data_IF_892218496556
#
_entry.id   IF_892218496556
#
_cell.length_a   1.000
_cell.length_b   1.000
_cell.length_c   1.000
_cell.angle_alpha   90.00
_cell.angle_beta   90.00
_cell.angle_gamma   90.00
#
_symmetry.space_group_name_H-M   'P 1'
#
loop_
_entity.id
_entity.type
_entity.pdbx_description
1 polymer ?
#
# COMPACT_ATOMS: atom_id res chain seq x y z
N UNK A 1 -63.77 -36.67 17.11
CA UNK A 1 -64.98 -37.25 16.53
C UNK A 1 -64.60 -36.29 15.11
N UNK A 2 -64.27 -37.38 14.04
CA UNK A 2 -65.05 -38.36 13.33
C UNK A 2 -65.54 -36.71 11.73
N UNK A 3 -64.53 -37.09 10.67
CA UNK A 3 -65.40 -37.43 9.36
C UNK A 3 -65.21 -36.15 8.43
N UNK A 4 -64.98 -35.97 7.49
CA UNK A 4 -64.86 -37.46 6.10
C UNK A 4 -64.94 -36.13 5.03
N UNK A 5 -63.40 -36.14 4.36
CA UNK A 5 -63.36 -36.80 2.69
C UNK A 5 -64.08 -36.46 2.19
N UNK A 6 -63.94 -35.62 1.00
CA UNK A 6 -63.49 -36.47 -0.48
C UNK A 6 -63.52 -35.55 -1.46
N UNK A 7 -62.40 -35.90 -2.26
CA UNK A 7 -61.80 -35.82 -3.84
C UNK A 7 -62.99 -34.83 -4.46
N UNK A 8 -62.28 -34.31 -5.66
CA UNK A 8 -62.32 -34.24 -6.78
C UNK A 8 -61.05 -33.63 -7.71
N UNK A 9 -60.44 -34.58 -9.00
CA UNK A 9 -59.44 -34.15 -9.80
C UNK A 9 -59.96 -33.47 -10.97
N UNK A 10 -59.01 -32.98 -11.35
CA UNK A 10 -59.30 -32.31 -12.66
C UNK A 10 -57.87 -31.36 -13.31
N UNK A 11 -57.22 -32.48 -14.43
CA UNK A 11 -56.51 -32.32 -15.20
C UNK A 11 -55.51 -31.01 -15.22
N UNK A 12 -54.58 -31.57 -15.48
CA UNK A 12 -52.91 -30.71 -15.83
C UNK A 12 -53.21 -30.09 -17.07
N UNK A 13 -53.23 -28.53 -17.58
CA UNK A 13 -52.75 -28.54 -19.40
C UNK A 13 -51.13 -28.27 -18.85
N UNK A 14 -50.65 -28.71 -19.23
CA UNK A 14 -49.33 -28.38 -19.89
C UNK A 14 -49.26 -26.69 -20.73
N UNK A 15 -48.29 -25.97 -20.03
CA UNK A 15 -48.20 -24.45 -20.82
C UNK A 15 -46.65 -25.45 -21.41
N UNK A 16 -46.62 -25.83 -21.94
CA UNK A 16 -45.68 -26.21 -23.40
C UNK A 16 -46.12 -26.63 -24.99
N UNK A 17 -46.83 -26.11 -25.05
CA UNK A 17 -47.30 -26.24 -26.95
C UNK A 17 -48.17 -24.83 -27.45
N UNK A 18 -47.20 -23.42 -27.27
CA UNK A 18 -47.28 -22.51 -28.31
C UNK A 18 -46.11 -21.32 -28.27
N UNK A 19 -45.02 -21.71 -28.78
CA UNK A 19 -44.10 -21.18 -29.33
C UNK A 19 -43.57 -21.71 -30.40
N UNK A 20 -44.30 -22.56 -31.69
CA UNK A 20 -43.50 -23.04 -32.77
C UNK A 20 -44.82 -22.59 -33.96
N UNK A 21 -44.34 -20.80 -34.51
CA UNK A 21 -44.41 -21.26 -35.42
C UNK A 21 -44.54 -19.15 -35.61
N UNK A 22 -43.16 -18.63 -35.99
CA UNK A 22 -42.68 -17.66 -36.78
C UNK A 22 -41.26 -17.41 -36.86
N UNK A 23 -40.55 -18.48 -38.07
CA UNK A 23 -39.59 -18.23 -38.46
C UNK A 23 -39.36 -17.18 -39.42
N UNK A 24 -39.22 -16.41 -40.03
CA UNK A 24 -38.87 -15.37 -41.06
C UNK A 24 -38.23 -14.01 -40.61
N UNK A 25 -36.80 -14.16 -41.16
CA UNK A 25 -35.71 -13.43 -41.90
C UNK A 25 -35.48 -12.15 -40.95
N UNK A 26 -34.55 -12.38 -40.25
CA UNK A 26 -33.76 -11.19 -39.93
C UNK A 26 -32.83 -11.37 -40.66
N UNK A 27 -31.56 -10.21 -41.56
CA UNK A 27 -30.51 -10.36 -42.15
C UNK A 27 -28.99 -10.61 -41.02
N UNK A 28 -28.73 -11.96 -41.62
CA UNK A 28 -27.48 -11.92 -40.72
C UNK A 28 -26.01 -10.93 -40.96
N UNK A 29 -25.79 -9.34 -40.24
CA UNK A 29 -25.10 -8.84 -39.83
C UNK A 29 -25.26 -7.75 -38.43
N UNK A 30 -24.06 -8.05 -37.56
CA UNK A 30 -24.10 -7.13 -36.61
C UNK A 30 -24.50 -8.57 -35.78
N UNK A 31 -23.60 -9.31 -35.22
CA UNK A 31 -23.17 -10.07 -34.34
C UNK A 31 -22.11 -9.69 -33.97
N UNK A 32 -21.29 -8.04 -33.73
CA UNK A 32 -20.53 -7.48 -33.09
C UNK A 32 -19.81 -8.57 -31.37
N UNK A 33 -18.92 -9.42 -31.54
CA UNK A 33 -18.84 -10.29 -30.14
C UNK A 33 -18.38 -9.03 -29.13
N UNK A 34 -19.22 -8.14 -28.17
CA UNK A 34 -18.76 -7.46 -27.36
C UNK A 34 -18.34 -9.43 -26.43
N UNK A 35 -17.14 -9.20 -26.81
CA UNK A 35 -16.65 -10.29 -25.82
C UNK A 35 -16.38 -9.13 -24.76
N UNK A 36 -17.15 -9.52 -23.63
CA UNK A 36 -16.67 -9.32 -22.19
C UNK A 36 -15.51 -9.90 -21.77
N UNK A 37 -14.36 -9.54 -21.63
CA UNK A 37 -13.22 -9.77 -21.10
C UNK A 37 -13.38 -10.36 -19.95
N UNK A 38 -14.11 -11.44 -19.77
CA UNK A 38 -14.44 -11.77 -18.28
C UNK A 38 -12.46 -11.97 -17.46
N UNK A 39 -12.51 -11.23 -17.05
CA UNK A 39 -11.13 -11.50 -16.34
C UNK A 39 -11.39 -12.84 -15.94
N UNK A 40 -10.25 -13.58 -15.90
CA UNK A 40 -10.39 -14.84 -15.39
C UNK A 40 -10.04 -14.99 -13.86
N UNK A 41 -10.60 -15.75 -13.13
CA UNK A 41 -10.53 -15.39 -11.67
C UNK A 41 -9.40 -15.38 -10.92
N UNK A 42 -8.26 -14.53 -10.35
CA UNK A 42 -7.26 -14.37 -9.95
C UNK A 42 -7.69 -15.79 -8.91
N UNK A 43 -6.75 -17.00 -8.95
CA UNK A 43 -6.25 -17.75 -8.19
C UNK A 43 -4.78 -17.46 -6.85
N UNK A 44 -5.42 -17.24 -5.47
CA UNK A 44 -4.47 -16.74 -4.74
C UNK A 44 -3.68 -18.35 -4.41
N UNK A 45 -3.88 -19.45 -4.81
CA UNK A 45 -2.97 -20.32 -5.08
C UNK A 45 -1.84 -20.85 -6.27
N UNK A 46 -1.76 -19.35 -6.21
CA UNK A 46 -0.78 -19.55 -7.66
C UNK A 46 -0.05 -18.44 -7.78
N UNK A 47 1.25 -18.38 -8.22
CA UNK A 47 1.78 -16.86 -8.16
C UNK A 47 1.61 -15.99 -9.29
N UNK A 48 1.92 -14.73 -9.07
CA UNK A 48 1.38 -14.09 -10.24
C UNK A 48 1.99 -14.52 -11.35
N UNK A 49 0.81 -14.05 -12.40
CA UNK A 49 1.07 -14.54 -13.65
C UNK A 49 2.55 -14.00 -14.65
N UNK A 50 3.69 -14.77 -14.79
CA UNK A 50 4.61 -14.34 -15.65
C UNK A 50 4.30 -13.32 -16.77
N UNK A 51 3.25 -13.72 -17.48
CA UNK A 51 2.69 -12.31 -18.71
C UNK A 51 2.56 -10.82 -18.06
N UNK A 52 2.23 -10.53 -16.68
CA UNK A 52 2.22 -9.46 -16.42
C UNK A 52 3.35 -8.66 -16.18
N UNK A 53 4.88 -9.03 -15.95
CA UNK A 53 5.83 -9.28 -15.00
C UNK A 53 6.75 -8.90 -16.51
N UNK A 54 7.76 -8.06 -15.76
CA UNK A 54 9.09 -7.89 -17.03
C UNK A 54 9.55 -9.33 -16.84
N UNK A 55 10.32 -9.47 -18.20
CA UNK A 55 11.20 -10.32 -17.88
C UNK A 55 12.29 -10.21 -17.04
N UNK A 56 12.86 -11.39 -16.39
CA UNK A 56 14.11 -11.47 -15.47
C UNK A 56 13.01 -11.44 -14.06
N UNK A 57 11.84 -11.21 -13.70
CA UNK A 57 11.50 -11.19 -12.69
C UNK A 57 10.34 -12.00 -12.46
N UNK A 58 11.05 -12.84 -11.37
CA UNK A 58 9.93 -14.27 -11.32
C UNK A 58 8.94 -13.95 -9.92
N UNK A 59 7.79 -14.31 -9.73
CA UNK A 59 7.03 -14.59 -8.76
C UNK A 59 7.01 -15.77 -8.31
N UNK A 60 6.80 -16.20 -6.63
CA UNK A 60 6.66 -17.19 -5.91
C UNK A 60 6.47 -17.16 -4.99
N UNK A 61 6.00 -17.87 -4.17
CA UNK A 61 5.68 -17.71 -2.43
C UNK A 61 7.05 -18.82 -1.60
N UNK A 62 7.09 -18.04 -0.61
CA UNK A 62 8.11 -18.42 0.31
C UNK A 62 7.12 -18.59 1.48
N UNK A 63 7.12 -20.40 1.96
CA UNK A 63 6.25 -21.16 2.90
C UNK A 63 6.81 -20.78 4.52
N UNK A 64 5.94 -20.63 5.46
CA UNK A 64 5.94 -20.73 6.60
C UNK A 64 6.71 -19.53 6.91
N UNK A 65 6.58 -17.86 6.91
CA UNK A 65 7.55 -17.16 7.06
C UNK A 65 6.63 -16.58 8.02
N UNK A 66 7.06 -16.59 9.24
CA UNK A 66 6.71 -16.07 10.51
C UNK A 66 5.46 -16.54 10.43
N UNK A 67 5.12 -17.88 10.47
CA UNK A 67 3.40 -18.16 10.20
C UNK A 67 2.40 -18.23 8.97
N UNK A 68 2.96 -17.42 8.45
CA UNK A 68 2.33 -17.03 6.95
C UNK A 68 2.87 -17.55 5.62
N UNK A 69 2.39 -18.17 4.83
CA UNK A 69 2.78 -18.11 3.16
C UNK A 69 3.00 -17.00 2.54
N UNK A 70 3.88 -16.63 1.78
CA UNK A 70 4.15 -14.93 1.89
C UNK A 70 4.76 -15.13 0.17
N UNK A 71 4.22 -14.26 -0.78
CA UNK A 71 3.92 -14.00 -2.07
C UNK A 71 5.17 -12.92 -2.29
N UNK A 72 6.04 -13.40 -3.29
CA UNK A 72 7.36 -12.26 -3.16
C UNK A 72 7.85 -12.68 -5.17
N UNK A 73 8.23 -11.03 -5.33
CA UNK A 73 8.45 -11.15 -6.47
C UNK A 73 10.18 -10.90 -6.50
N UNK A 74 10.74 -11.39 -7.53
CA UNK A 74 12.07 -11.96 -7.51
C UNK A 74 12.74 -11.39 -8.71
N UNK A 75 14.15 -10.58 -8.32
CA UNK A 75 15.09 -10.03 -9.73
C UNK A 75 16.81 -10.27 -9.50
N UNK A 76 17.30 -11.08 -10.20
CA UNK A 76 18.59 -11.53 -9.43
C UNK A 76 18.93 -13.07 -8.99
N UNK A 77 18.21 -13.63 -9.26
CA UNK A 77 18.52 -14.74 -8.34
C UNK A 77 19.22 -15.99 -8.91
N UNK A 78 19.66 -15.52 -10.77
CA UNK A 78 20.37 -16.54 -11.40
C UNK A 78 21.78 -16.77 -10.81
N UNK A 79 22.37 -15.66 -10.39
CA UNK A 79 23.64 -15.94 -9.82
C UNK A 79 23.27 -16.02 -8.07
N UNK A 80 24.11 -16.66 -7.97
CA UNK A 80 24.55 -17.18 -6.14
C UNK A 80 25.55 -15.65 -5.67
N UNK A 81 24.85 -15.54 -3.95
CA UNK A 81 25.69 -14.61 -3.37
C UNK A 81 25.55 -13.18 -3.53
N UNK A 82 24.68 -12.93 -4.53
CA UNK A 82 24.41 -11.38 -4.79
C UNK A 82 24.08 -10.62 -3.20
N UNK A 83 24.74 -9.42 -2.82
CA UNK A 83 24.40 -8.41 -1.72
C UNK A 83 22.33 -8.79 -1.91
N UNK A 84 21.70 -8.63 -0.95
CA UNK A 84 20.13 -8.44 -1.16
C UNK A 84 19.88 -7.37 -0.97
N UNK A 85 18.59 -6.98 -1.43
CA UNK A 85 17.84 -5.80 -1.61
C UNK A 85 16.50 -5.91 -1.29
N UNK A 86 16.21 -5.86 0.27
CA UNK A 86 14.34 -5.96 0.25
C UNK A 86 14.08 -4.87 -0.06
N UNK A 87 12.76 -4.98 -1.13
CA UNK A 87 11.94 -3.86 -1.43
C UNK A 87 10.25 -3.91 -0.67
N UNK A 88 9.74 -2.94 0.22
CA UNK A 88 9.18 -3.04 0.75
C UNK A 88 7.27 -1.74 0.71
N UNK A 89 6.66 -2.42 0.08
CA UNK A 89 5.60 -1.47 -0.72
C UNK A 89 4.59 -1.00 0.45
N UNK A 90 3.78 -0.12 0.06
CA UNK A 90 2.86 0.83 0.96
C UNK A 90 1.22 0.36 0.60
N UNK A 91 0.58 1.16 0.48
CA UNK A 91 -1.47 1.32 0.39
C UNK A 91 -1.67 2.47 -0.34
N UNK A 92 -2.37 1.95 -1.62
CA UNK A 92 -2.92 0.33 -1.84
C UNK A 92 -2.40 0.29 -2.90
N UNK A 93 -0.94 -0.47 -2.05
CA UNK A 93 0.45 -1.14 -3.53
C UNK A 93 0.31 -2.92 -3.07
N UNK A 94 1.25 -3.25 -3.81
CA UNK A 94 1.51 -4.86 -3.98
C UNK A 94 3.03 -4.98 -4.13
N UNK A 95 4.02 -6.03 -3.71
CA UNK A 95 5.08 -6.06 -4.33
C UNK A 95 5.41 -5.73 -5.94
N UNK A 96 4.56 -5.41 -6.22
CA UNK A 96 4.24 -5.26 -8.38
C UNK A 96 4.95 -4.03 -8.04
N UNK A 97 4.85 -3.24 -7.39
CA UNK A 97 4.80 -1.49 -7.49
C UNK A 97 6.42 -1.23 -8.01
N UNK A 98 6.98 -2.46 -7.24
CA UNK A 98 8.75 -2.18 -7.36
C UNK A 98 8.81 -2.97 -9.05
N UNK A 99 8.53 -3.07 -9.83
CA UNK A 99 8.65 -4.21 -11.00
C UNK A 99 9.33 -3.29 -11.88
N UNK A 100 9.53 -1.42 -11.73
CA UNK A 100 9.98 -1.11 -12.69
C UNK A 100 11.80 -0.75 -12.30
N UNK A 101 12.10 -0.74 -11.03
CA UNK A 101 13.40 -0.62 -10.58
C UNK A 101 13.91 -1.87 -10.15
N UNK A 102 13.23 -2.91 -9.78
CA UNK A 102 14.10 -4.17 -9.46
C UNK A 102 15.37 -4.45 -10.38
N UNK A 103 14.63 -4.34 -11.19
CA UNK A 103 15.50 -5.25 -12.90
C UNK A 103 16.79 -4.41 -12.94
N UNK A 104 16.87 -2.85 -12.80
CA UNK A 104 17.92 -2.16 -13.20
C UNK A 104 18.74 -2.66 -12.01
N UNK A 105 18.09 -2.78 -10.96
CA UNK A 105 19.12 -3.28 -9.46
C UNK A 105 19.89 -4.63 -9.73
N UNK A 106 19.22 -5.28 -10.08
CA UNK A 106 19.49 -6.88 -10.42
C UNK A 106 20.49 -6.75 -10.94
N UNK A 107 20.33 -5.96 -12.19
CA UNK A 107 21.43 -6.21 -13.09
C UNK A 107 22.59 -5.36 -13.14
N UNK A 108 22.69 -4.37 -11.86
CA UNK A 108 24.03 -4.02 -10.94
C UNK A 108 24.65 -4.70 -9.85
N UNK A 109 24.04 -6.06 -9.96
CA UNK A 109 24.85 -7.42 -8.94
C UNK A 109 24.26 -7.66 -7.92
N UNK A 110 23.01 -7.13 -7.62
CA UNK A 110 22.25 -7.37 -6.55
C UNK A 110 20.78 -8.56 -6.60
N UNK A 111 21.01 -8.90 -5.43
CA UNK A 111 19.69 -9.92 -5.73
C UNK A 111 18.46 -9.12 -4.90
N UNK A 112 17.39 -9.10 -5.48
CA UNK A 112 15.95 -8.02 -5.36
C UNK A 112 14.74 -8.86 -5.08
N UNK A 113 14.52 -8.29 -3.70
CA UNK A 113 13.40 -9.32 -3.25
C UNK A 113 11.93 -8.25 -2.95
N UNK A 114 10.98 -8.54 -3.48
CA UNK A 114 9.47 -7.44 -2.72
C UNK A 114 8.27 -8.33 -2.42
N UNK A 115 8.27 -8.76 -1.05
CA UNK A 115 7.04 -9.35 -0.81
C UNK A 115 5.77 -8.60 -0.91
N UNK A 116 4.68 -9.50 -1.46
CA UNK A 116 3.30 -8.72 -1.15
C UNK A 116 3.15 -9.05 0.84
N UNK A 117 3.33 -7.65 1.76
CA UNK A 117 3.34 -7.55 2.56
C UNK A 117 2.30 -8.15 3.60
N UNK A 118 2.78 -8.80 4.74
CA UNK A 118 1.09 -9.51 5.74
C UNK A 118 -0.46 -8.72 5.27
N UNK A 119 -0.89 -9.41 4.88
CA UNK A 119 -2.18 -8.88 4.81
C UNK A 119 -2.47 -8.64 3.00
N UNK A 120 -1.89 -8.07 2.23
CA UNK A 120 -2.39 -8.02 1.02
C UNK A 120 -2.01 -8.91 -0.35
N UNK A 121 -2.49 -8.41 -1.05
CA UNK A 121 -2.08 -9.29 -2.21
C UNK A 121 -2.13 -11.01 -2.28
N UNK A 122 -1.49 -11.86 -2.50
CA UNK A 122 -1.08 -12.80 -2.50
C UNK A 122 -0.44 -13.60 -1.34
N UNK A 123 -0.02 -13.08 0.10
CA UNK A 123 0.45 -13.30 1.28
C UNK A 123 -0.71 -13.64 1.91
N UNK A 124 -0.52 -14.59 2.90
CA UNK A 124 -1.52 -14.56 3.95
C UNK A 124 -2.15 -13.78 5.10
N UNK A 125 -3.19 -13.87 5.56
CA UNK A 125 -4.27 -12.91 6.42
C UNK A 125 -4.45 -11.50 5.26
N UNK A 126 -4.79 -12.22 4.11
CA UNK A 126 -5.55 -11.13 3.42
C UNK A 126 -7.20 -11.13 3.37
N UNK A 127 -7.68 -12.41 3.98
CA UNK A 127 -9.06 -12.67 4.36
C UNK A 127 -9.95 -12.30 5.41
N UNK A 128 -8.64 -11.73 6.07
CA UNK A 128 -9.00 -10.42 7.90
C UNK A 128 -10.26 -9.66 7.81
N UNK A 129 -10.67 -10.20 8.85
CA UNK A 129 -11.96 -9.04 9.05
C UNK A 129 -11.75 -7.93 9.78
N UNK A 130 -12.77 -6.92 10.32
CA UNK A 130 -12.39 -5.81 10.81
C UNK A 130 -12.28 -5.77 12.67
N UNK A 131 -12.92 -7.06 12.97
CA UNK A 131 -12.97 -7.51 14.35
C UNK A 131 -11.63 -9.01 14.97
N UNK A 132 -10.89 -8.77 13.38
CA UNK A 132 -10.01 -10.00 14.05
C UNK A 132 -8.85 -9.03 15.10
N UNK A 133 -7.75 -10.24 15.43
CA UNK A 133 -6.60 -9.61 16.21
C UNK A 133 -6.18 -8.78 15.38
N UNK A 134 -5.38 -7.83 16.13
CA UNK A 134 -4.34 -6.74 15.38
C UNK A 134 -3.28 -7.08 15.49
N UNK A 135 -2.79 -8.01 16.40
CA UNK A 135 -1.29 -7.76 16.62
C UNK A 135 -0.54 -8.17 15.59
N UNK A 136 -0.50 -9.51 14.96
CA UNK A 136 0.05 -9.43 13.47
C UNK A 136 0.23 -8.83 12.36
N UNK A 137 -0.23 -7.44 12.75
CA UNK A 137 0.28 -6.33 12.16
C UNK A 137 0.38 -5.55 12.47
N UNK A 138 1.09 -5.59 14.09
CA UNK A 138 2.08 -4.55 14.86
C UNK A 138 3.48 -4.67 14.62
N UNK A 139 3.74 -3.47 14.81
CA UNK A 139 5.23 -3.23 13.90
C UNK A 139 6.31 -4.30 13.95
N UNK A 140 6.53 -4.84 15.36
CA UNK A 140 7.29 -5.59 15.92
C UNK A 140 7.09 -7.33 14.80
N UNK A 141 5.72 -7.59 14.91
CA UNK A 141 4.94 -9.04 14.53
C UNK A 141 6.04 -8.78 12.81
N UNK A 142 5.57 -7.40 11.91
CA UNK A 142 5.81 -7.15 10.65
C UNK A 142 7.50 -7.15 10.24
N UNK A 143 7.85 -6.38 11.50
CA UNK A 143 9.66 -6.78 11.34
C UNK A 143 10.09 -8.63 11.74
N UNK A 144 9.46 -8.94 12.56
CA UNK A 144 9.43 -10.51 12.48
C UNK A 144 9.46 -11.34 11.32
N UNK A 145 8.12 -10.74 10.23
CA UNK A 145 8.10 -11.16 9.16
C UNK A 145 9.62 -10.66 7.91
N UNK A 146 9.78 -9.60 8.26
CA UNK A 146 10.91 -9.32 7.34
C UNK A 146 12.03 -10.09 7.70
N UNK A 147 12.00 -10.00 8.63
CA UNK A 147 13.50 -10.92 9.50
C UNK A 147 13.58 -12.27 8.91
N UNK A 148 12.37 -12.95 8.93
CA UNK A 148 12.22 -14.45 8.58
C UNK A 148 11.80 -14.92 7.20
N UNK A 149 11.56 -13.63 6.55
CA UNK A 149 12.00 -13.36 4.84
C UNK A 149 13.16 -13.69 4.64
N UNK A 150 14.03 -13.17 4.90
CA UNK A 150 15.77 -12.51 4.68
C UNK A 150 16.27 -14.25 4.97
N UNK A 151 16.12 -14.80 6.51
CA UNK A 151 16.62 -15.95 6.47
C UNK A 151 16.22 -17.09 5.77
N UNK A 152 14.80 -17.30 5.31
CA UNK A 152 14.41 -18.31 3.96
C UNK A 152 15.29 -18.13 3.03
N UNK A 153 15.43 -16.92 2.68
CA UNK A 153 16.54 -16.85 1.26
C UNK A 153 17.58 -17.18 1.59
N UNK A 154 18.02 -17.59 3.22
CA UNK A 154 19.40 -18.47 3.50
C UNK A 154 20.42 -16.97 3.53
N UNK A 155 20.12 -15.48 3.88
CA UNK A 155 20.69 -14.35 3.79
C UNK A 155 20.92 -14.17 5.41
N UNK A 156 21.92 -13.81 6.08
CA UNK A 156 22.42 -13.13 7.37
C UNK A 156 21.68 -11.57 7.58
N UNK A 157 22.28 -11.01 6.30
CA UNK A 157 21.68 -9.72 6.30
C UNK A 157 21.62 -9.20 4.89
N UNK A 158 20.90 -7.82 4.81
CA UNK A 158 20.64 -7.53 3.49
C UNK A 158 21.81 -6.46 3.30
N UNK A 159 21.47 -5.61 2.36
CA UNK A 159 22.34 -4.65 1.70
C UNK A 159 21.87 -3.52 1.87
N UNK A 160 20.42 -3.10 1.31
CA UNK A 160 19.53 -2.51 2.05
C UNK A 160 18.12 -3.07 2.14
N UNK A 161 17.39 -2.33 3.13
CA UNK A 161 15.94 -2.66 2.93
C UNK A 161 15.25 -1.08 2.30
N UNK A 162 14.46 -1.45 1.86
CA UNK A 162 13.59 0.31 0.59
C UNK A 162 12.29 -0.07 1.15
N UNK A 163 11.62 1.24 1.74
CA UNK A 163 10.10 0.96 2.06
C UNK A 163 9.67 2.13 1.10
N UNK A 164 8.37 2.05 1.01
CA UNK A 164 7.17 3.24 0.37
C UNK A 164 6.46 2.87 0.92
N UNK A 165 5.57 4.71 1.51
CA UNK A 165 4.37 4.53 2.43
C UNK A 165 3.94 4.11 3.35
N UNK A 166 3.50 3.16 3.40
CA UNK A 166 3.58 2.31 5.30
C UNK A 166 4.86 1.25 5.48
N UNK A 167 4.96 0.78 3.92
CA UNK A 167 6.47 0.33 3.83
C UNK A 167 7.55 1.18 4.13
N UNK A 168 7.66 2.84 4.03
CA UNK A 168 8.78 3.63 4.58
C UNK A 168 9.01 3.59 5.96
N UNK A 169 8.13 3.75 6.77
CA UNK A 169 8.02 3.37 8.23
C UNK A 169 8.76 1.97 8.44
N UNK A 170 8.02 0.72 8.02
CA UNK A 170 8.45 -0.63 8.49
C UNK A 170 10.14 -0.56 7.86
N UNK A 171 10.35 -0.26 6.72
CA UNK A 171 12.17 -0.63 6.63
C UNK A 171 12.73 0.39 7.62
N UNK A 172 12.30 1.59 8.03
CA UNK A 172 12.89 2.34 9.24
C UNK A 172 13.14 1.77 10.72
N UNK A 173 11.81 1.22 11.10
CA UNK A 173 11.71 0.27 11.98
C UNK A 173 12.84 -1.13 11.90
N UNK A 174 12.56 -1.86 10.75
CA UNK A 174 13.45 -2.79 10.53
C UNK A 174 15.00 -2.52 10.58
N UNK A 175 15.63 -1.23 10.38
CA UNK A 175 16.97 -0.54 10.23
C UNK A 175 17.18 -0.50 11.72
N UNK A 176 16.11 0.10 12.60
CA UNK A 176 16.60 0.70 14.02
C UNK A 176 16.70 -0.88 14.77
N UNK A 177 15.64 -1.42 14.66
CA UNK A 177 15.72 -2.73 15.28
C UNK A 177 16.33 -3.66 15.27
N UNK A 178 17.04 -4.04 14.60
CA UNK A 178 17.78 -4.79 13.39
C UNK A 178 18.79 -4.52 12.67
N UNK A 179 19.88 -3.82 13.09
CA UNK A 179 20.76 -3.10 12.18
C UNK A 179 21.72 -4.17 11.79
N UNK A 180 21.70 -5.23 12.64
CA UNK A 180 22.57 -6.46 12.31
C UNK A 180 22.26 -6.92 10.96
N UNK A 181 20.87 -6.99 10.71
CA UNK A 181 20.05 -7.21 9.84
C UNK A 181 20.04 -6.43 8.24
N UNK A 182 19.52 -5.26 8.73
CA UNK A 182 19.41 -4.03 7.75
C UNK A 182 20.25 -3.23 7.93
N UNK A 183 21.37 -3.36 6.89
CA UNK A 183 22.60 -2.63 7.02
C UNK A 183 22.49 -0.96 6.63
N UNK A 184 21.32 -0.90 5.84
CA UNK A 184 21.49 0.14 5.21
C UNK A 184 20.02 0.46 4.94
N UNK A 185 19.21 1.54 4.86
CA UNK A 185 17.92 2.19 4.92
C UNK A 185 17.55 3.13 4.27
N UNK A 186 16.45 3.12 2.50
CA UNK A 186 15.81 3.88 1.97
C UNK A 186 14.10 4.09 2.39
N UNK A 187 14.09 5.23 3.05
CA UNK A 187 12.36 5.68 3.30
C UNK A 187 11.82 6.38 2.13
N UNK A 188 10.80 5.74 2.00
CA UNK A 188 10.26 6.89 0.43
C UNK A 188 8.59 7.36 1.00
N UNK A 189 8.68 8.50 0.44
CA UNK A 189 7.38 9.18 0.43
C UNK A 189 6.56 9.29 2.23
N UNK A 190 6.54 8.78 2.97
CA UNK A 190 6.46 8.72 3.83
C UNK A 190 7.53 8.77 5.10
N UNK A 191 8.63 9.86 5.66
CA UNK A 191 9.36 10.33 6.77
C UNK A 191 9.23 9.20 7.62
N UNK A 192 10.35 8.44 8.31
CA UNK A 192 10.40 8.18 9.90
C UNK A 192 9.78 8.98 10.60
N UNK A 193 9.22 8.17 11.79
CA UNK A 193 8.74 9.09 12.23
C UNK A 193 9.67 9.26 14.08
N UNK A 194 10.82 8.07 13.74
CA UNK A 194 11.57 7.98 15.28
C UNK A 194 10.82 7.08 16.11
N UNK A 195 12.17 6.46 16.94
CA UNK A 195 11.57 5.72 18.20
C UNK A 195 10.61 6.75 18.93
N UNK A 196 9.87 5.86 19.85
CA UNK A 196 9.11 6.83 21.11
C UNK A 196 10.21 7.64 22.02
N UNK A 197 9.99 8.89 22.92
CA UNK A 197 10.44 9.34 23.45
C UNK A 197 11.07 8.54 25.25
N UNK A 198 12.41 9.14 25.41
CA UNK A 198 12.52 7.68 26.83
C UNK A 198 11.56 8.18 27.74
N UNK A 199 10.52 7.56 28.43
CA UNK A 199 10.17 7.82 29.21
C UNK A 199 10.71 8.25 31.00
N UNK A 200 11.02 10.02 30.87
CA UNK A 200 11.57 10.02 32.30
C UNK A 200 10.64 10.41 33.36
N UNK A 201 10.77 9.03 33.55
CA UNK A 201 9.54 8.60 35.18
C UNK A 201 10.71 8.18 36.57
N UNK A 202 11.54 8.95 36.80
CA UNK A 202 12.48 8.55 38.04
C UNK A 202 11.34 8.51 39.03
N UNK A 203 12.04 7.28 40.25
CA UNK A 203 11.47 7.57 41.23
C UNK A 203 11.04 9.00 42.24
N UNK A 204 12.15 9.91 42.02
CA UNK A 204 12.05 10.78 43.13
C UNK A 204 11.88 12.20 41.89
N UNK A 205 11.36 11.84 40.60
CA UNK A 205 11.12 13.10 39.89
C UNK A 205 9.44 13.29 39.59
N UNK A 206 8.72 14.95 39.00
CA UNK A 206 7.43 14.56 38.85
C UNK A 206 7.11 13.62 37.66
N UNK A 207 6.08 12.98 37.43
CA UNK A 207 5.50 12.50 36.39
C UNK A 207 5.56 13.41 35.18
N UNK A 208 5.80 12.97 33.86
CA UNK A 208 5.59 13.69 33.02
C UNK A 208 4.26 14.07 33.02
N UNK A 209 3.71 15.74 32.31
CA UNK A 209 2.73 15.88 32.54
C UNK A 209 2.20 14.91 31.00
N UNK A 210 0.52 14.59 31.14
CA UNK A 210 0.05 13.90 29.82
C UNK A 210 0.21 14.68 28.52
N UNK A 211 0.30 13.97 27.46
CA UNK A 211 0.45 15.23 26.28
C UNK A 211 -0.92 15.83 26.15
N UNK A 212 -1.24 16.79 25.30
CA UNK A 212 -2.50 17.45 25.32
C UNK A 212 -3.10 16.35 24.51
N UNK A 213 -5.10 16.44 24.90
CA UNK A 213 -6.00 15.63 24.27
C UNK A 213 -5.51 15.79 22.85
N UNK A 214 -5.42 15.15 21.49
CA UNK A 214 -5.51 15.33 20.16
C UNK A 214 -7.05 15.89 20.11
N UNK A 215 -6.83 16.95 19.82
CA UNK A 215 -8.21 17.61 19.35
C UNK A 215 -8.60 17.97 17.65
N UNK A 216 -7.59 16.92 17.25
CA UNK A 216 -7.52 17.44 15.41
C UNK A 216 -9.02 17.19 14.71
N UNK A 217 -9.65 15.30 15.24
CA UNK A 217 -10.59 15.24 14.79
C UNK A 217 -11.95 16.04 14.23
N UNK A 218 -11.85 16.80 15.91
CA UNK A 218 -13.20 17.91 16.60
C UNK A 218 -12.46 18.76 15.86
N UNK A 219 -11.85 19.41 15.60
CA UNK A 219 -11.18 20.79 15.15
C UNK A 219 -11.33 20.58 13.18
N UNK A 220 -11.21 19.99 12.66
CA UNK A 220 -11.43 19.42 11.15
C UNK A 220 -12.74 19.28 10.80
N UNK A 221 -14.06 18.45 12.26
CA UNK A 221 -15.15 18.08 11.96
C UNK A 221 -15.68 19.90 11.98
N UNK A 222 -15.30 20.97 12.77
CA UNK A 222 -15.55 22.20 13.00
C UNK A 222 -15.53 23.38 11.56
N UNK A 223 -14.72 23.15 10.81
CA UNK A 223 -14.20 23.55 9.68
C UNK A 223 -15.59 24.01 8.60
N UNK A 224 -15.81 24.61 8.16
CA UNK A 224 -16.93 25.07 6.85
C UNK A 224 -16.23 24.92 5.36
N UNK A 225 -16.27 23.97 4.17
CA UNK A 225 -17.14 22.69 4.75
C UNK A 225 -16.39 21.62 5.86
N UNK A 226 -17.07 21.09 6.99
CA UNK A 226 -16.19 19.73 7.54
C UNK A 226 -15.66 19.00 7.06
N UNK A 227 -15.06 18.77 7.99
CA UNK A 227 -13.69 17.58 6.95
C UNK A 227 -13.73 16.60 8.22
N UNK A 228 -12.83 15.71 7.46
CA UNK A 228 -12.13 14.45 8.44
C UNK A 228 -10.64 14.18 7.71
N UNK A 229 -9.98 13.57 8.68
CA UNK A 229 -8.74 13.09 8.31
C UNK A 229 -8.62 11.51 7.65
N UNK A 230 -7.87 11.33 6.27
CA UNK A 230 -8.23 10.28 6.21
C UNK A 230 -7.85 9.09 6.77
N UNK A 231 -6.65 8.87 7.51
CA UNK A 231 -5.78 7.67 8.45
C UNK A 231 -6.60 7.43 9.55
N UNK A 232 -7.41 8.62 9.95
CA UNK A 232 -8.96 7.89 10.88
C UNK A 232 -10.47 7.44 10.37
N UNK A 233 -10.44 7.77 8.97
CA UNK A 233 -11.61 7.03 8.63
C UNK A 233 -10.80 5.92 7.91
N UNK A 234 -9.74 5.73 7.72
CA UNK A 234 -8.95 3.77 6.97
C UNK A 234 -9.34 3.37 8.63
N UNK A 235 -9.59 3.94 9.74
CA UNK A 235 -9.51 2.37 11.06
C UNK A 235 -11.03 3.00 11.40
N UNK A 236 -12.03 3.04 10.21
CA UNK A 236 -13.54 2.61 10.28
C UNK A 236 -13.74 1.36 10.08
N UNK A 237 -14.70 1.08 10.31
CA UNK A 237 -15.67 -0.59 10.05
C UNK A 237 -15.67 -0.23 9.01
N UNK A 238 -16.21 0.89 7.88
CA UNK A 238 -17.56 1.02 7.03
C UNK A 238 -15.94 1.35 6.11
N UNK A 239 -14.91 1.71 6.25
CA UNK A 239 -13.62 1.98 5.02
C UNK A 239 -13.12 0.92 4.36
N UNK A 240 -13.61 -0.55 4.32
CA UNK A 240 -12.87 -1.68 3.56
C UNK A 240 -14.58 -1.69 2.37
N UNK A 241 -15.25 -2.20 3.31
CA UNK A 241 -16.76 -2.07 2.38
C UNK A 241 -16.82 -0.80 1.11
N UNK A 242 -16.33 0.31 1.37
CA UNK A 242 -16.21 1.37 0.63
C UNK A 242 -15.38 1.56 -0.13
N UNK A 243 -14.03 1.08 0.05
CA UNK A 243 -13.12 0.65 -1.07
C UNK A 243 -13.13 -0.09 -1.73
N UNK A 244 -14.06 -1.35 -1.36
CA UNK A 244 -14.50 -2.44 -2.05
C UNK A 244 -15.15 -2.84 -2.77
N UNK A 245 -16.25 -1.93 -2.71
CA UNK A 245 -17.75 -1.95 -3.47
C UNK A 245 -17.79 -0.64 -3.96
N UNK A 246 -16.81 -0.12 -4.36
CA UNK A 246 -17.41 1.25 -4.87
C UNK A 246 -18.40 1.42 -5.73
N UNK A 247 -19.25 1.92 -6.08
CA UNK A 247 -19.98 1.99 -6.84
C UNK A 247 -19.59 2.52 -8.49
N UNK A 248 -18.03 2.88 -8.50
CA UNK A 248 -17.28 3.08 -9.94
C UNK A 248 -16.46 1.61 -9.96
N UNK A 249 -16.81 0.63 -9.33
CA UNK A 249 -16.13 -0.42 -9.37
C UNK A 249 -14.40 -0.36 -8.47
N UNK A 250 -13.66 -1.22 -8.48
CA UNK A 250 -12.62 -1.38 -7.78
C UNK A 250 -11.33 -0.52 -8.75
N UNK A 251 -11.62 -0.97 -9.78
CA UNK A 251 -10.33 -0.52 -10.79
C UNK A 251 -10.75 1.04 -11.11
N UNK A 252 -11.86 1.83 -11.57
CA UNK A 252 -11.79 2.73 -11.67
C UNK A 252 -11.81 4.21 -9.92
N UNK A 253 -11.78 3.39 -8.91
CA UNK A 253 -11.77 3.33 -7.88
C UNK A 253 -9.74 3.70 -7.66
N UNK A 254 -9.55 2.74 -7.80
CA UNK A 254 -8.05 2.57 -7.87
C UNK A 254 -7.54 3.85 -9.23
N UNK A 255 -7.69 3.65 -10.70
CA UNK A 255 -7.47 5.11 -11.46
C UNK A 255 -7.25 6.45 -10.38
N UNK A 256 -8.34 6.60 -10.22
CA UNK A 256 -9.17 8.06 -9.57
C UNK A 256 -7.64 8.28 -8.27
N UNK A 257 -7.59 7.45 -7.46
CA UNK A 257 -6.86 7.24 -6.51
C UNK A 257 -5.44 7.34 -6.39
N UNK A 258 -5.12 6.77 -7.56
CA UNK A 258 -3.40 6.14 -7.70
C UNK A 258 -3.12 8.22 -8.70
N UNK A 259 -4.31 8.56 -9.41
CA UNK A 259 -3.96 9.99 -10.56
C UNK A 259 -3.88 11.21 -9.29
N UNK A 260 -5.02 11.46 -8.61
CA UNK A 260 -4.72 12.53 -7.38
C UNK A 260 -3.75 12.48 -6.63
N UNK A 261 -2.98 11.18 -6.53
CA UNK A 261 -1.50 10.65 -5.80
C UNK A 261 -0.18 11.36 -6.33
N UNK A 262 -0.78 11.40 -7.83
CA UNK A 262 0.55 11.50 -8.55
C UNK A 262 1.02 12.83 -9.01
N UNK A 263 2.02 12.87 -9.92
CA UNK A 263 2.01 14.28 -10.27
C UNK A 263 1.77 14.92 -11.53
N UNK A 264 0.54 13.66 -12.40
CA UNK A 264 0.02 14.00 -13.58
C UNK A 264 -1.25 15.09 -12.91
N UNK A 265 -1.55 14.91 -11.74
CA UNK A 265 -2.66 16.03 -11.21
C UNK A 265 -2.77 17.02 -10.66
N UNK A 266 -3.30 17.99 -11.74
CA UNK A 266 -2.46 19.33 -11.88
C UNK A 266 -2.58 20.50 -10.38
N UNK A 267 -3.71 19.59 -9.91
CA UNK A 267 -4.03 20.16 -8.35
C UNK A 267 -3.01 20.05 -7.77
N UNK A 268 -1.87 19.09 -7.24
CA UNK A 268 -1.22 18.56 -6.45
C UNK A 268 0.26 19.33 -6.19
N UNK A 269 -0.05 20.45 -5.61
CA UNK A 269 1.01 21.24 -5.16
C UNK A 269 1.18 21.63 -3.96
N UNK A 270 2.20 20.32 -3.22
CA UNK A 270 2.42 20.30 -1.82
C UNK A 270 3.46 21.50 -1.70
N UNK A 271 3.67 21.75 -0.25
CA UNK A 271 4.26 22.44 0.43
C UNK A 271 4.25 22.42 2.45
N UNK A 272 5.33 22.73 2.44
CA UNK A 272 5.14 22.49 4.32
C UNK A 272 3.91 23.56 4.48
N UNK A 273 3.68 22.32 6.00
CA UNK A 273 2.51 22.88 6.38
C UNK A 273 2.49 23.78 7.91
N UNK A 274 2.42 24.74 8.01
CA UNK A 274 3.31 25.51 9.34
C UNK A 274 2.95 25.38 10.56
N UNK A 275 1.98 24.00 10.71
CA UNK A 275 2.22 22.97 12.70
C UNK A 275 0.77 22.31 12.08
N UNK A 276 0.37 21.79 13.20
CA UNK A 276 -0.63 21.01 13.83
C UNK A 276 -1.69 21.39 13.66
N UNK A 277 -2.57 22.59 12.98
CA UNK A 277 -3.69 23.15 13.39
C UNK A 277 -4.90 22.30 11.82
N UNK A 278 -6.23 22.62 12.30
CA UNK A 278 -7.33 22.07 11.24
C UNK A 278 -6.98 22.87 10.50
N UNK A 279 -6.49 24.20 10.08
CA UNK A 279 -6.56 24.96 9.06
C UNK A 279 -5.37 24.70 8.24
N UNK A 280 -4.36 24.22 8.62
CA UNK A 280 -2.98 24.29 8.15
C UNK A 280 -3.54 22.85 7.40
N UNK A 281 -3.86 21.97 8.57
CA UNK A 281 -4.47 20.72 7.70
C UNK A 281 -5.45 20.64 6.55
N UNK A 282 -6.30 21.62 6.23
CA UNK A 282 -7.40 21.74 5.27
C UNK A 282 -6.58 22.34 3.50
N UNK A 283 -5.17 22.36 3.73
CA UNK A 283 -4.58 22.70 2.85
C UNK A 283 -4.60 21.78 2.19
N UNK A 284 -3.99 20.54 2.64
CA UNK A 284 -4.19 19.06 1.77
C UNK A 284 -5.26 18.72 0.83
N UNK A 285 -4.57 18.19 -0.06
CA UNK A 285 -6.18 17.54 -0.93
C UNK A 285 -7.29 16.76 -0.42
N UNK A 286 -8.79 16.88 -0.79
CA UNK A 286 -9.27 16.26 0.14
C UNK A 286 -9.23 14.09 0.12
N UNK A 287 -8.19 13.74 -0.80
CA UNK A 287 -7.65 12.20 -0.47
C UNK A 287 -6.72 12.57 1.33
N UNK A 288 -6.68 13.35 1.22
CA UNK A 288 -5.84 13.27 2.93
C UNK A 288 -6.92 14.54 4.21
N UNK A 289 -7.47 15.22 3.41
CA UNK A 289 -8.43 15.78 4.79
C UNK A 289 -9.81 15.69 3.95
N UNK A 290 -10.61 15.03 4.08
CA UNK A 290 -11.86 14.50 3.27
C UNK A 290 -13.15 15.20 3.55
N UNK A 291 -14.36 15.56 3.04
CA UNK A 291 -15.13 15.76 3.10
C UNK A 291 -15.86 14.80 4.47
N UNK A 292 -16.52 15.04 5.46
CA UNK A 292 -16.87 14.31 6.63
C UNK A 292 -17.69 13.50 6.33
N UNK A 293 -18.90 14.21 5.50
CA UNK A 293 -19.79 12.78 4.54
C UNK A 293 -19.68 12.37 3.68
N UNK A 294 -18.35 11.83 3.65
CA UNK A 294 -18.02 11.22 2.46
C UNK A 294 -17.49 10.32 2.49
N UNK A 295 -17.07 9.35 1.80
CA UNK A 295 -15.75 8.09 2.07
C UNK A 295 -14.59 8.24 0.70
N UNK A 296 -13.70 7.27 1.31
CA UNK A 296 -12.71 7.54 0.14
C UNK A 296 -13.06 7.14 -1.73
N UNK A 297 -13.41 6.36 -1.58
CA UNK A 297 -14.42 6.24 -2.99
C UNK A 297 -15.19 8.02 -3.85
N UNK A 298 -16.18 8.04 -2.91
CA UNK A 298 -16.38 9.06 -3.46
C UNK A 298 -15.76 10.61 -3.95
N UNK A 299 -14.47 10.71 -2.82
CA UNK A 299 -13.58 11.55 -2.55
C UNK A 299 -13.20 11.84 -3.78
N UNK A 300 -12.29 10.75 -4.31
CA UNK A 300 -11.63 10.61 -5.64
C UNK A 300 -12.30 10.36 -6.81
N UNK A 301 -13.72 10.08 -6.83
CA UNK A 301 -14.23 10.01 -7.75
C UNK A 301 -14.46 11.15 -8.92
N UNK A 302 -14.78 12.24 -7.57
CA UNK A 302 -14.85 13.93 -8.57
C UNK A 302 -13.52 14.05 -9.35
N UNK A 303 -12.19 13.54 -9.53
CA UNK A 303 -11.33 13.93 -9.34
C UNK A 303 -11.04 12.97 -10.52
N UNK A 304 -11.74 11.68 -11.30
CA UNK A 304 -11.16 10.76 -12.07
C UNK A 304 -10.51 11.39 -13.87
N UNK A 305 -9.45 11.05 -13.84
CA UNK A 305 -9.07 11.24 -15.12
C UNK A 305 -9.79 11.16 -16.61
N UNK A 306 -10.06 12.25 -17.20
CA UNK A 306 -10.55 12.22 -18.52
C UNK A 306 -9.80 10.59 -19.44
N UNK A 307 -10.18 10.32 -20.20
CA UNK A 307 -9.76 9.31 -21.05
C UNK A 307 -8.99 9.68 -22.06
N UNK A 308 -8.62 11.07 -22.36
CA UNK A 308 -7.32 11.12 -22.82
C UNK A 308 -6.21 11.11 -21.43
N UNK A 309 -6.51 11.21 -20.45
CA UNK A 309 -5.07 11.65 -19.88
C UNK A 309 -4.90 9.78 -19.25
N UNK A 310 -5.73 9.43 -18.86
CA UNK A 310 -6.03 7.78 -19.28
C UNK A 310 -4.86 7.62 -20.23
N UNK A 311 -4.78 7.82 -21.41
CA UNK A 311 -4.69 6.74 -22.54
C UNK A 311 -2.94 7.54 -22.69
N UNK A 312 -2.27 8.79 -22.05
CA UNK A 312 -1.54 9.33 -22.05
C UNK A 312 -0.74 9.01 -20.43
N UNK A 313 -1.04 8.12 -19.98
CA UNK A 313 -0.38 7.54 -18.84
C UNK A 313 0.17 7.09 -18.71
N UNK A 314 1.81 6.59 -18.79
CA UNK A 314 2.91 6.03 -19.41
C UNK A 314 3.30 5.26 -17.86
N UNK A 315 3.37 5.51 -16.62
CA UNK A 315 3.80 5.51 -15.74
C UNK A 315 2.46 3.87 -15.13
N UNK A 316 1.36 4.10 -15.15
CA UNK A 316 0.47 3.07 -14.72
C UNK A 316 -0.76 3.30 -16.18
N UNK A 317 0.15 1.92 -17.40
CA UNK A 317 -0.69 2.30 -18.18
C UNK A 317 -2.31 1.43 -17.62
N UNK A 318 -3.38 1.18 -18.32
CA UNK A 318 -4.84 0.27 -17.87
C UNK A 318 -4.40 -1.33 -17.37
N UNK A 319 -3.79 -1.60 -18.31
CA UNK A 319 -2.84 -3.07 -18.26
C UNK A 319 -2.48 -3.67 -16.76
N UNK A 320 -1.35 -2.39 -16.45
CA UNK A 320 -0.61 -2.40 -15.07
C UNK A 320 -1.76 -1.93 -14.18
N UNK A 321 -2.31 -1.17 -14.12
CA UNK A 321 -3.55 -1.36 -12.88
C UNK A 321 -4.80 -2.13 -12.67
N UNK A 322 -4.75 -3.13 -13.72
CA UNK A 322 -5.68 -4.52 -13.87
C UNK A 322 -5.05 -5.09 -12.82
N UNK A 323 -3.73 -5.51 -12.40
CA UNK A 323 -2.92 -6.60 -11.78
C UNK A 323 -3.17 -5.65 -10.04
N UNK A 324 -3.17 -4.43 -9.72
CA UNK A 324 -3.37 -4.02 -8.73
C UNK A 324 -5.36 -4.55 -8.46
N UNK A 325 -6.51 -4.16 -9.46
CA UNK A 325 -7.51 -4.55 -9.47
C UNK A 325 -8.20 -5.33 -9.20
N UNK A 326 -7.38 -6.26 -9.99
CA UNK A 326 -7.50 -7.30 -9.74
C UNK A 326 -7.43 -8.34 -8.22
N UNK A 327 -6.15 -7.98 -7.68
CA UNK A 327 -6.07 -8.53 -6.34
C UNK A 327 -6.74 -7.85 -5.60
N UNK A 328 -6.59 -6.19 -5.76
CA UNK A 328 -7.70 -5.47 -4.00
C UNK A 328 -9.32 -5.87 -4.56
N UNK A 329 -9.51 -6.53 -5.87
CA UNK A 329 -11.16 -6.73 -6.17
C UNK A 329 -11.64 -8.30 -5.38
N UNK A 330 -10.19 -9.11 -5.02
CA UNK A 330 -10.71 -10.21 -4.51
C UNK A 330 -10.17 -10.22 -3.01
N UNK A 331 -9.07 -9.53 -3.02
CA UNK A 331 -8.47 -9.46 -1.28
C UNK A 331 -10.08 -8.27 -0.64
N UNK A 332 -10.49 -7.25 -1.01
CA UNK A 332 -10.75 -6.18 -0.59
C UNK A 332 -9.24 -5.38 -0.16
N UNK A 333 -9.20 -4.93 0.70
CA UNK A 333 -8.67 -3.16 1.81
C UNK A 333 -8.35 -3.72 2.91
N UNK A 334 -9.21 -4.35 3.78
CA UNK A 334 -9.14 -4.66 5.44
C UNK A 334 -7.60 -5.21 5.52
N UNK A 335 -6.73 -6.20 5.17
CA UNK A 335 -5.71 -6.01 5.54
C UNK A 335 -4.38 -4.92 5.75
N UNK A 336 -4.42 -4.30 4.69
CA UNK A 336 -3.83 -3.17 4.15
C UNK A 336 -4.04 -1.95 5.30
N UNK A 337 -5.93 -2.12 5.54
CA UNK A 337 -6.39 -0.81 6.37
C UNK A 337 -6.19 -1.06 7.95
N UNK A 338 -5.64 -2.36 8.23
CA UNK A 338 -5.05 -2.83 9.11
C UNK A 338 -3.58 -2.47 9.88
N UNK A 339 -2.99 -2.24 8.78
CA UNK A 339 -1.59 -1.42 9.49
C UNK A 339 -2.11 -0.10 9.87
N UNK A 340 -3.49 0.73 9.59
CA UNK A 340 -3.23 2.36 10.18
C UNK A 340 -4.00 1.68 11.46
N UNK A 341 -4.60 0.92 11.89
CA UNK A 341 -5.42 0.19 13.06
C UNK A 341 -4.51 -0.06 14.15
N UNK A 342 -3.09 -0.95 13.65
CA UNK A 342 -2.58 -1.59 14.85
C UNK A 342 -1.61 -0.72 15.44
N UNK A 343 -1.40 0.26 15.01
CA UNK A 343 -0.62 1.51 15.71
C UNK A 343 -1.52 1.82 17.33
N UNK A 344 -2.93 1.64 17.31
CA UNK A 344 -3.58 2.79 18.45
C UNK A 344 -3.36 1.60 19.32
N UNK A 345 -2.79 2.16 20.82
CA UNK A 345 -2.36 1.10 21.81
C UNK A 345 -0.88 -0.23 21.69
N UNK A 346 -0.36 0.29 20.19
CA UNK A 346 0.79 -0.27 20.17
C UNK A 346 1.61 -0.11 21.34
N UNK A 347 2.43 -0.75 22.31
CA UNK A 347 3.49 -0.17 23.46
C UNK A 347 4.51 -1.42 23.18
N UNK A 348 4.55 -1.90 22.16
CA UNK A 348 5.71 -2.84 22.01
C UNK A 348 7.34 -2.32 21.66
N UNK A 349 6.54 -1.18 20.67
CA UNK A 349 7.68 -0.23 20.11
C UNK A 349 8.66 0.60 21.48
N UNK A 350 8.09 0.70 22.58
CA UNK A 350 8.35 1.52 23.82
C UNK A 350 9.73 0.68 24.11
N UNK A 351 10.14 -0.67 23.89
CA UNK A 351 10.87 -1.17 24.37
C UNK A 351 12.84 -0.27 23.81
N UNK A 352 12.20 0.55 22.43
CA UNK A 352 13.48 0.69 21.64
C UNK A 352 13.51 2.77 21.75
N UNK A 353 12.63 2.94 23.09
CA UNK A 353 12.55 3.97 23.15
C UNK A 353 14.14 4.79 23.17
N UNK A 354 14.37 6.15 22.98
CA UNK A 354 15.18 6.55 22.64
C UNK A 354 16.37 6.19 21.35
N UNK A 355 16.12 5.27 21.06
CA UNK A 355 17.19 4.96 19.64
C UNK A 355 17.18 5.56 18.51
N UNK A 356 18.25 5.71 17.95
CA UNK A 356 17.90 6.01 16.20
C UNK A 356 18.85 4.73 15.26
N UNK A 357 18.70 5.23 13.81
CA UNK A 357 18.69 4.40 13.10
C UNK A 357 20.27 4.73 13.21
N UNK A 358 20.81 3.43 13.14
CA UNK A 358 22.69 3.74 13.47
C UNK A 358 23.12 3.61 11.97
N UNK A 359 22.54 2.79 10.68
CA UNK A 359 23.16 2.38 9.77
C UNK A 359 22.64 3.21 8.84
N UNK A 360 23.27 3.89 7.65
CA UNK A 360 23.07 4.76 6.60
C UNK A 360 22.05 5.14 5.68
N UNK A 361 21.46 5.89 5.84
CA UNK A 361 19.93 6.36 5.97
C UNK A 361 19.66 7.50 4.81
N UNK A 362 18.78 7.22 3.86
CA UNK A 362 18.38 8.03 2.51
C UNK A 362 17.05 8.05 3.04
N UNK A 363 16.52 9.41 2.30
CA UNK A 363 14.63 10.14 2.46
C UNK A 363 14.67 9.97 1.00
N UNK A 364 13.74 9.71 -0.12
CA UNK A 364 13.55 10.21 -1.14
C UNK A 364 11.69 10.26 -1.44
N UNK A 365 11.26 11.53 -1.83
CA UNK A 365 9.95 11.53 -2.47
C UNK A 365 9.92 12.44 -3.66
N UNK A 366 8.70 12.33 -4.19
CA UNK A 366 8.22 13.08 -5.04
C UNK A 366 7.68 14.47 -4.98
N UNK A 367 8.29 15.58 -6.28
CA UNK A 367 8.53 17.19 -5.32
C UNK A 367 6.60 17.49 -5.65
N UNK A 368 5.85 16.65 -6.17
CA UNK A 368 4.48 16.66 -5.63
C UNK A 368 3.58 15.48 -4.92
N UNK A 369 4.53 15.40 -3.77
CA UNK A 369 3.96 14.02 -2.59
C UNK A 369 3.19 14.79 -1.76
N UNK A 370 2.65 14.73 -1.29
CA UNK A 370 1.86 15.32 -0.38
C UNK A 370 2.17 14.64 1.27
N UNK A 371 2.41 13.26 0.87
CA UNK A 371 3.14 12.65 1.49
C UNK A 371 4.11 12.85 2.86
N UNK A 372 5.04 13.65 1.80
CA UNK A 372 6.27 14.52 2.40
C UNK A 372 5.83 15.62 3.36
N UNK A 373 5.32 16.33 3.28
CA UNK A 373 4.80 17.77 3.93
C UNK A 373 3.62 16.89 5.23
N UNK A 374 2.87 16.21 5.03
CA UNK A 374 1.44 16.34 6.19
C UNK A 374 2.21 15.90 7.55
N UNK A 375 3.06 15.50 7.94
CA UNK A 375 3.76 15.70 8.60
C UNK A 375 4.86 16.80 9.22
N UNK A 376 4.23 18.32 9.58
CA UNK A 376 5.24 19.27 9.78
C UNK A 376 6.15 19.06 10.42
N UNK A 377 7.55 19.40 9.69
CA UNK A 377 8.80 19.24 10.45
C UNK A 377 9.46 17.50 10.28
N UNK A 378 9.00 16.56 9.52
CA UNK A 378 8.94 15.09 9.66
C UNK A 378 10.32 14.41 9.02
N UNK A 379 10.54 15.24 8.19
CA UNK A 379 11.73 15.25 6.90
C UNK A 379 12.97 16.09 7.60
N UNK A 380 12.76 17.50 8.16
CA UNK A 380 13.57 18.32 8.56
C UNK A 380 13.82 16.97 9.93
N UNK A 381 13.69 16.67 10.55
CA UNK A 381 14.05 15.51 12.20
C UNK A 381 14.79 14.52 11.11
N UNK A 382 14.68 14.29 10.06
CA UNK A 382 15.50 12.76 9.52
C UNK A 382 17.29 12.79 9.92
N UNK A 383 18.06 13.93 10.04
CA UNK A 383 19.56 13.98 10.51
C UNK A 383 18.95 13.74 11.69
N UNK A 384 18.78 14.04 12.83
CA UNK A 384 18.34 13.58 14.43
C UNK A 384 17.90 12.74 14.78
N UNK A 385 17.08 11.47 13.62
CA UNK A 385 17.05 10.64 13.76
C UNK A 385 17.93 9.29 13.05
N UNK A 386 18.80 9.26 12.51
CA UNK A 386 19.58 8.98 11.49
C UNK A 386 21.18 9.47 11.77
N UNK A 387 21.77 8.64 12.54
CA UNK A 387 23.03 8.87 13.21
C UNK A 387 24.26 9.10 11.93
N UNK A 388 23.59 8.11 10.40
CA UNK A 388 24.33 8.44 9.41
C UNK A 388 23.68 8.50 7.96
N UNK A 389 22.47 9.68 8.24
CA UNK A 389 21.96 10.08 6.94
C UNK A 389 22.47 10.83 6.16
N UNK A 390 22.19 10.24 4.96
CA UNK A 390 22.69 10.98 3.72
C UNK A 390 22.10 11.60 2.56
N UNK A 391 21.19 12.14 3.21
CA UNK A 391 20.54 13.04 2.41
C UNK A 391 18.48 13.17 2.43
N UNK A 392 18.04 13.63 1.89
CA UNK A 392 16.56 13.49 1.38
C UNK A 392 16.86 14.31 0.00
N UNK A 393 16.21 13.27 -1.07
CA UNK A 393 15.84 13.60 -2.39
C UNK A 393 14.51 13.47 -2.75
N UNK A 394 14.18 15.04 -3.14
CA UNK A 394 13.14 14.96 -3.89
C UNK A 394 12.87 15.55 -5.81
N UNK A 395 12.34 14.32 -6.06
CA UNK A 395 12.32 13.90 -7.55
C UNK A 395 11.28 14.59 -8.34
N UNK A 396 12.08 14.98 -8.79
CA UNK A 396 11.01 16.06 -10.26
C UNK A 396 9.89 15.43 -11.09
N UNK A 397 8.67 15.81 -11.20
CA UNK A 397 7.65 15.30 -11.95
C UNK A 397 7.25 13.90 -11.24
N UNK A 398 7.47 13.55 -10.30
CA UNK A 398 7.15 12.75 -9.36
C UNK A 398 6.10 12.51 -8.46
N UNK A 399 4.81 12.49 -8.03
CA UNK A 399 3.99 12.86 -7.00
C UNK A 399 4.55 11.19 -5.84
N UNK A 400 3.27 10.52 -5.18
CA UNK A 400 3.21 9.87 -4.01
C UNK A 400 3.83 8.52 -5.05
N UNK A 401 3.84 8.23 -5.91
CA UNK A 401 4.17 6.63 -6.36
C UNK A 401 5.66 7.26 -6.96
N UNK A 402 6.52 7.81 -6.73
CA UNK A 402 7.70 8.18 -7.11
C UNK A 402 8.44 6.67 -7.47
N UNK A 403 8.36 5.48 -7.15
CA UNK A 403 8.78 4.41 -8.02
C UNK A 403 8.41 4.12 -9.44
N UNK A 404 7.56 4.39 -8.95
CA UNK A 404 6.59 4.22 -10.20
C UNK A 404 6.40 5.44 -11.22
N UNK A 405 6.53 6.15 -10.92
CA UNK A 405 6.48 8.02 -11.98
C UNK A 405 7.80 7.65 -12.49
N UNK A 406 8.61 7.88 -11.67
CA UNK A 406 10.19 8.28 -11.89
C UNK A 406 11.19 7.12 -12.03
N UNK A 407 10.80 6.04 -12.43
CA UNK A 407 11.59 4.58 -12.26
C UNK A 407 13.16 4.52 -12.46
N UNK A 408 13.60 5.54 -13.41
CA UNK A 408 14.79 5.42 -13.71
C UNK A 408 15.71 6.82 -12.73
N UNK A 409 15.26 7.67 -12.37
CA UNK A 409 16.06 8.95 -11.47
C UNK A 409 16.03 7.50 -9.96
N UNK A 410 14.71 7.45 -9.43
CA UNK A 410 14.30 6.52 -8.50
C UNK A 410 15.40 5.38 -8.07
N UNK A 411 16.27 4.83 -9.22
CA UNK A 411 16.93 3.65 -9.33
C UNK A 411 18.42 3.82 -9.77
N UNK A 412 18.65 5.27 -10.34
CA UNK A 412 20.03 5.98 -9.73
C UNK A 412 20.48 6.21 -8.57
N UNK A 413 19.63 6.97 -7.57
CA UNK A 413 19.67 7.21 -6.32
C UNK A 413 19.81 5.82 -5.74
N UNK A 414 18.93 4.54 -5.89
CA UNK A 414 19.13 3.65 -5.14
C UNK A 414 20.65 3.28 -5.10
N UNK A 415 20.75 2.99 -6.59
CA UNK A 415 22.46 2.56 -6.66
C UNK A 415 23.79 2.99 -6.46
N UNK A 416 23.34 4.47 -6.46
CA UNK A 416 24.78 5.23 -5.53
C UNK A 416 24.26 5.16 -4.10
N UNK A 417 23.53 5.06 -4.11
CA UNK A 417 23.32 4.56 -2.25
C UNK A 417 23.94 3.43 -2.06
N UNK A 418 23.46 2.62 -2.15
CA UNK A 418 24.12 0.77 -2.36
C UNK A 418 25.80 1.25 -2.51
N UNK A 419 26.31 1.90 -3.84
CA UNK A 419 27.49 1.66 -3.66
C UNK A 419 28.26 2.79 -2.54
N UNK A 420 27.59 3.86 -1.83
CA UNK A 420 28.49 4.69 -0.92
C UNK A 420 28.27 3.58 0.81
N UNK A 421 26.99 2.50 0.65
CA UNK A 421 26.98 1.62 1.37
C UNK A 421 27.88 0.80 1.94
N UNK A 422 27.82 -0.04 0.37
CA UNK A 422 28.82 -1.32 0.37
C UNK A 422 30.34 -1.17 -0.03
N UNK A 423 30.81 0.27 -0.11
CA UNK A 423 32.76 0.37 -0.35
C UNK A 423 33.17 0.60 1.18
N UNK A 424 32.43 0.94 1.92
CA UNK A 424 32.77 1.50 3.21
C UNK A 424 33.03 0.54 4.19
N UNK A 425 32.39 -1.05 4.01
CA UNK A 425 32.69 -2.29 4.85
C UNK A 425 33.33 -3.17 5.00
#
# INVERSE_FOLDING_TARGET
MKHLEDQVLGSAVSRRRLIQGLAALVPAAWTTRLAALQSTPVDPAQPLDAAVLPRGIRSRFVNNVNGIRMHVLEAGFEADRRPLVLMLHGFPELAYSWRKVMLPIANAGYHVIAPDVRGYGRSGQWDVKYDDDLRPFRTLNKIHDMVALVASFGYRNVAAVVGHDQGSPLAGWCALARPDIFQAVTMMSAPFGGAPSIPFNTANGPAPAPPPPDTMDRDLAALTPPRKYYQRYYTTREANENLWHPSQGVHDFLRAYYHMKSADWKQNHPGPLQGRTATEWAKMPRYYVMDLNKGMAETVAAEMPTTAEIAANKWLPDAELKVYSGEFGRTGFQGGLNGYRSGAGDTDTQTFAGLTIDVPAMFVGGKSDWGVYQNPGAVERLPTLCTKYKGTHLVDGAGHWVQQEQPAEVTRLLLQFLKQTTAGG
#
